data_IF_215692423516
#
_entry.id   IF_215692423516
#
_cell.length_a   1.000
_cell.length_b   1.000
_cell.length_c   1.000
_cell.angle_alpha   90.00
_cell.angle_beta   90.00
_cell.angle_gamma   90.00
#
_symmetry.space_group_name_H-M   'P 1'
#
loop_
_entity.id
_entity.type
_entity.pdbx_description
1 polymer ?
#
# COMPACT_ATOMS: atom_id res chain seq x y z
N UNK A 1 -51.73 36.73 16.87
CA UNK A 1 -50.60 35.83 16.98
C UNK A 1 -50.46 34.59 16.94
N UNK A 2 -50.46 33.97 15.45
CA UNK A 2 -50.00 32.46 14.93
C UNK A 2 -49.38 32.34 13.22
N UNK A 3 -49.27 33.39 12.94
CA UNK A 3 -48.49 33.48 11.71
C UNK A 3 -47.11 33.40 11.36
N UNK A 4 -46.54 34.11 12.81
CA UNK A 4 -45.14 34.01 12.81
C UNK A 4 -44.38 33.24 13.50
N UNK A 5 -45.24 31.74 13.69
CA UNK A 5 -44.55 30.37 13.93
C UNK A 5 -44.26 29.75 13.16
N UNK A 6 -44.59 29.84 11.92
CA UNK A 6 -44.26 28.81 10.78
C UNK A 6 -43.87 29.07 9.65
N UNK A 7 -43.25 30.39 9.67
CA UNK A 7 -42.39 31.03 8.64
C UNK A 7 -40.64 31.06 9.18
N UNK A 8 -41.09 30.41 10.98
CA UNK A 8 -39.86 30.45 11.52
C UNK A 8 -39.10 28.66 11.38
N UNK A 9 -40.20 27.94 11.37
CA UNK A 9 -40.21 26.38 11.35
C UNK A 9 -39.34 25.60 9.47
N UNK A 10 -39.80 26.51 9.03
CA UNK A 10 -40.11 26.69 7.38
C UNK A 10 -38.56 26.66 7.05
N UNK A 11 -37.69 27.70 7.54
CA UNK A 11 -36.36 28.50 7.46
C UNK A 11 -35.19 27.26 8.29
N UNK A 12 -35.97 26.72 9.46
CA UNK A 12 -35.22 25.69 10.17
C UNK A 12 -35.13 24.40 9.41
N UNK A 13 -35.58 23.94 7.97
CA UNK A 13 -35.75 22.90 7.32
C UNK A 13 -34.75 23.22 6.28
N UNK A 14 -33.96 24.71 5.79
CA UNK A 14 -33.25 25.07 4.89
C UNK A 14 -31.73 25.27 5.18
N UNK A 15 -31.97 25.34 6.78
CA UNK A 15 -30.68 24.75 7.24
C UNK A 15 -29.83 23.77 7.60
N UNK A 16 -30.37 22.59 7.71
CA UNK A 16 -30.47 21.44 7.86
C UNK A 16 -30.79 21.05 6.30
N UNK A 17 -29.44 21.27 5.98
CA UNK A 17 -28.32 20.57 4.46
C UNK A 17 -28.74 19.46 4.46
N UNK A 18 -28.98 18.63 3.21
CA UNK A 18 -28.75 16.97 3.00
C UNK A 18 -27.86 16.71 3.73
N UNK A 19 -27.92 15.44 4.62
CA UNK A 19 -26.56 14.47 5.22
C UNK A 19 -25.56 14.34 4.08
N UNK A 20 -24.70 15.17 4.74
CA UNK A 20 -23.68 15.72 3.61
C UNK A 20 -23.51 14.01 2.72
N UNK A 21 -23.14 13.76 1.53
CA UNK A 21 -23.27 12.71 0.69
C UNK A 21 -22.07 11.88 1.46
N UNK A 22 -21.87 10.29 1.77
CA UNK A 22 -20.86 9.80 2.25
C UNK A 22 -19.86 10.23 1.74
N UNK A 23 -18.60 10.89 2.62
CA UNK A 23 -17.56 11.37 2.21
C UNK A 23 -16.97 10.03 1.75
N UNK A 24 -16.16 10.39 0.16
CA UNK A 24 -15.61 9.01 -0.33
C UNK A 24 -13.86 9.67 -0.13
N UNK A 25 -13.32 8.74 0.12
CA UNK A 25 -11.53 9.16 0.25
C UNK A 25 -11.65 8.29 -0.71
N UNK A 26 -9.86 8.52 -1.34
CA UNK A 26 -8.94 8.48 -2.29
C UNK A 26 -7.64 7.86 -1.90
N UNK A 27 -6.81 7.05 -2.11
CA UNK A 27 -5.65 6.61 -1.81
C UNK A 27 -4.71 6.81 -3.31
N UNK A 28 -3.86 7.36 -3.30
CA UNK A 28 -3.14 7.58 -4.47
C UNK A 28 -2.17 7.92 -3.93
N UNK A 29 -1.12 7.31 -5.66
CA UNK A 29 0.53 6.99 -5.45
C UNK A 29 1.11 8.82 -5.82
N UNK A 30 2.30 8.73 -5.04
CA UNK A 30 2.46 10.50 -5.08
C UNK A 30 4.38 10.17 -5.28
N UNK A 31 4.60 9.15 -5.16
CA UNK A 31 6.13 9.22 -5.44
C UNK A 31 6.68 8.26 -6.87
N UNK A 32 7.54 7.55 -7.20
CA UNK A 32 8.07 6.51 -7.96
C UNK A 32 8.27 5.25 -6.48
N UNK A 33 8.47 4.65 -7.24
CA UNK A 33 9.29 3.42 -6.38
C UNK A 33 10.42 3.26 -6.83
N UNK A 34 10.57 3.50 -4.82
CA UNK A 34 12.55 3.79 -4.58
C UNK A 34 12.84 2.62 -4.17
N UNK A 35 14.53 2.41 -3.66
CA UNK A 35 14.99 1.74 -2.97
C UNK A 35 15.25 2.80 -2.06
N UNK A 36 15.41 2.11 -0.72
CA UNK A 36 15.64 2.87 0.23
C UNK A 36 16.87 3.33 0.93
N UNK A 37 17.65 2.53 0.02
CA UNK A 37 19.29 2.70 0.63
C UNK A 37 20.11 1.82 -0.19
N UNK A 38 21.54 2.73 -0.56
CA UNK A 38 22.81 1.99 -1.41
C UNK A 38 22.57 0.25 -1.54
N UNK A 39 22.54 -0.24 -0.27
CA UNK A 39 22.31 -1.65 0.05
C UNK A 39 21.19 -2.44 -0.57
N UNK A 40 19.98 -1.68 -0.94
CA UNK A 40 18.76 -2.29 -1.11
C UNK A 40 18.97 -2.15 -2.40
N UNK A 41 19.54 -1.43 -3.17
CA UNK A 41 19.63 -1.15 -4.72
C UNK A 41 20.47 -2.64 -4.96
N UNK A 42 21.73 -2.91 -4.37
CA UNK A 42 22.53 -3.77 -4.54
C UNK A 42 21.70 -5.12 -4.56
N UNK A 43 20.58 -5.37 -4.38
CA UNK A 43 19.56 -6.23 -4.40
C UNK A 43 18.67 -6.18 -5.17
N UNK A 44 18.01 -5.33 -5.87
CA UNK A 44 16.52 -4.91 -6.27
C UNK A 44 17.08 -3.64 -7.24
N UNK A 45 16.77 -4.03 -8.75
CA UNK A 45 16.16 -2.44 -9.44
C UNK A 45 15.02 -1.77 -9.78
N UNK A 46 14.97 -1.19 -9.10
CA UNK A 46 13.17 -0.52 -9.58
C UNK A 46 13.18 0.32 -10.77
N UNK A 47 14.32 0.69 -11.69
CA UNK A 47 14.69 1.91 -12.81
C UNK A 47 13.53 1.46 -13.85
N UNK A 48 13.26 0.11 -13.78
CA UNK A 48 11.69 -0.08 -15.41
C UNK A 48 10.18 0.00 -14.58
N UNK A 49 10.26 0.42 -13.28
CA UNK A 49 9.40 0.82 -12.63
C UNK A 49 8.24 1.86 -12.56
N UNK A 50 7.16 2.31 -13.12
CA UNK A 50 6.70 3.34 -13.33
C UNK A 50 5.44 3.65 -12.63
N UNK A 51 5.57 4.66 -11.54
CA UNK A 51 4.00 5.40 -11.32
C UNK A 51 3.59 6.31 -12.02
N UNK A 52 2.50 6.07 -12.67
CA UNK A 52 1.47 6.91 -13.32
C UNK A 52 0.29 7.12 -13.29
N UNK A 53 -0.27 8.00 -14.06
CA UNK A 53 -1.71 8.48 -13.67
C UNK A 53 -2.38 8.38 -14.92
N UNK A 54 -3.91 7.94 -14.02
CA UNK A 54 -5.02 7.53 -15.72
C UNK A 54 -5.63 8.87 -15.38
N UNK A 55 -6.05 9.42 -14.28
CA UNK A 55 -6.67 10.62 -14.20
C UNK A 55 -6.38 11.48 -12.82
N UNK A 56 -6.90 12.57 -12.73
CA UNK A 56 -6.27 13.54 -11.27
C UNK A 56 -6.46 12.41 -9.72
N UNK A 57 -7.48 11.35 -9.74
CA UNK A 57 -7.87 10.28 -8.36
C UNK A 57 -7.28 9.05 -8.58
N UNK A 58 -6.93 8.55 -9.33
CA UNK A 58 -6.57 7.25 -9.69
C UNK A 58 -4.97 7.05 -10.19
N UNK A 59 -3.72 6.70 -9.76
CA UNK A 59 -2.30 6.40 -9.99
C UNK A 59 -2.35 4.71 -10.15
N UNK A 60 -1.31 4.52 -11.22
CA UNK A 60 -0.98 2.99 -11.54
C UNK A 60 0.19 2.58 -11.05
N UNK A 61 0.88 1.68 -10.72
CA UNK A 61 2.41 1.56 -11.01
C UNK A 61 2.46 0.53 -11.94
N UNK A 62 3.14 -0.13 -12.62
CA UNK A 62 3.69 -0.50 -13.32
C UNK A 62 4.82 -0.76 -14.20
N UNK A 63 5.32 -1.78 -15.23
CA UNK A 63 6.52 -1.95 -15.57
C UNK A 63 7.69 -3.21 -15.12
N UNK A 64 8.54 -3.22 -14.73
CA UNK A 64 9.59 -4.38 -14.65
C UNK A 64 10.67 -4.08 -13.56
N UNK A 65 9.99 -5.34 -12.21
CA UNK A 65 11.10 -4.94 -10.80
C UNK A 65 12.12 -6.20 -11.09
N UNK A 66 13.27 -5.55 -11.32
CA UNK A 66 14.51 -6.27 -11.03
C UNK A 66 15.03 -7.01 -9.45
N UNK A 67 14.85 -8.27 -9.03
CA UNK A 67 15.48 -8.71 -8.06
C UNK A 67 16.92 -9.24 -8.40
N UNK A 68 17.97 -9.20 -7.57
CA UNK A 68 18.97 -8.94 -7.96
C UNK A 68 19.55 -10.21 -7.16
N UNK A 69 18.80 -10.39 -6.58
CA UNK A 69 19.08 -12.07 -5.61
C UNK A 69 17.98 -12.65 -5.93
N UNK A 70 17.79 -14.00 -5.20
CA UNK A 70 16.92 -14.80 -5.16
C UNK A 70 16.00 -14.76 -4.27
N UNK A 71 14.95 -15.41 -4.43
CA UNK A 71 13.44 -15.35 -3.23
C UNK A 71 13.57 -17.01 -3.10
N UNK A 72 14.13 -16.70 -1.65
CA UNK A 72 13.84 -18.26 -1.18
C UNK A 72 12.33 -18.67 -0.55
N UNK A 73 12.29 -20.22 0.30
CA UNK A 73 11.25 -20.23 0.87
C UNK A 73 11.22 -19.71 2.58
N UNK A 74 12.67 -19.47 2.72
CA UNK A 74 12.94 -18.35 3.84
C UNK A 74 12.62 -17.23 3.97
N UNK A 75 12.15 -16.57 2.71
CA UNK A 75 11.40 -14.82 2.53
C UNK A 75 10.27 -14.65 2.95
N UNK A 76 10.90 -13.25 4.11
CA UNK A 76 9.88 -12.62 4.81
C UNK A 76 9.23 -11.32 4.11
N UNK A 77 8.20 -11.24 4.47
CA UNK A 77 7.82 -9.58 3.96
C UNK A 77 7.43 -8.62 4.87
N UNK A 78 7.99 -7.38 5.19
CA UNK A 78 7.13 -6.41 6.33
C UNK A 78 6.90 -5.20 5.74
N UNK A 79 5.41 -4.87 5.55
CA UNK A 79 4.99 -4.03 5.38
C UNK A 79 4.98 -2.94 6.19
N UNK A 80 5.33 -1.73 5.80
CA UNK A 80 5.17 -0.67 7.18
C UNK A 80 4.45 0.77 6.38
N UNK A 81 3.76 1.54 7.10
CA UNK A 81 2.69 2.64 6.68
C UNK A 81 3.33 3.76 7.83
N UNK A 82 3.96 4.77 7.36
CA UNK A 82 3.75 5.90 8.46
C UNK A 82 3.01 7.11 7.71
N UNK A 83 2.57 7.74 8.99
CA UNK A 83 1.63 8.81 8.67
C UNK A 83 2.73 9.76 8.79
N UNK A 84 2.68 11.23 7.99
CA UNK A 84 3.33 12.44 8.33
C UNK A 84 2.20 13.02 9.40
N UNK A 85 2.74 13.49 10.42
CA UNK A 85 1.92 14.63 11.32
C UNK A 85 2.91 15.06 12.26
N UNK A 86 2.78 16.43 12.02
CA UNK A 86 3.60 17.71 12.85
C UNK A 86 5.06 17.86 12.54
N UNK A 87 5.28 17.00 11.36
CA UNK A 87 6.86 17.43 10.85
C UNK A 87 7.44 16.06 11.05
N UNK A 88 6.79 14.76 11.76
CA UNK A 88 6.99 13.43 12.20
C UNK A 88 6.49 12.58 11.56
N UNK A 89 6.88 11.16 11.53
CA UNK A 89 6.34 10.42 10.90
C UNK A 89 5.87 9.50 12.09
N UNK A 90 4.72 8.82 12.18
CA UNK A 90 4.06 7.73 13.30
C UNK A 90 3.58 6.76 12.23
N UNK A 91 4.27 5.73 12.92
CA UNK A 91 3.72 4.15 12.55
C UNK A 91 2.15 4.23 12.68
N UNK A 92 1.18 3.79 11.56
CA UNK A 92 -0.16 3.99 11.75
C UNK A 92 -0.35 2.26 11.19
N UNK A 93 0.48 1.65 10.49
CA UNK A 93 0.11 -0.03 10.34
C UNK A 93 1.36 -0.83 9.88
N UNK A 94 1.21 -1.73 10.47
CA UNK A 94 2.49 -2.73 10.28
C UNK A 94 2.15 -3.89 9.85
N UNK A 95 2.33 -4.63 8.81
CA UNK A 95 2.29 -6.23 8.78
C UNK A 95 3.03 -6.90 8.02
N UNK A 96 3.21 -8.01 8.79
CA UNK A 96 4.07 -9.51 8.58
C UNK A 96 4.11 -10.32 8.01
N UNK A 97 4.73 -10.92 6.49
CA UNK A 97 3.68 -12.01 5.80
C UNK A 97 5.08 -13.14 5.99
N UNK A 98 4.67 -13.98 7.29
CA UNK A 98 5.77 -15.08 7.51
C UNK A 98 6.49 -15.71 6.49
N UNK A 99 5.97 -15.93 5.39
CA UNK A 99 6.54 -16.82 4.32
C UNK A 99 6.01 -16.35 3.41
N UNK A 100 6.51 -15.71 2.42
CA UNK A 100 5.90 -15.16 0.97
C UNK A 100 5.60 -16.49 0.39
N UNK A 101 6.60 -17.29 0.07
CA UNK A 101 6.36 -18.86 -0.67
C UNK A 101 5.12 -19.44 -0.42
N UNK A 102 5.09 -19.55 0.87
CA UNK A 102 3.59 -20.20 1.46
C UNK A 102 2.32 -19.65 0.86
N UNK A 103 2.64 -18.32 0.87
CA UNK A 103 1.45 -17.31 0.05
C UNK A 103 0.92 -17.68 -1.27
N UNK A 104 2.63 -17.99 -2.23
CA UNK A 104 2.29 -17.69 -3.47
C UNK A 104 2.40 -19.42 -3.95
N UNK A 105 2.67 -19.98 -3.36
CA UNK A 105 1.70 -21.34 -3.23
C UNK A 105 0.41 -21.52 -3.00
N UNK A 106 -0.52 -20.89 -2.01
CA UNK A 106 -1.96 -20.81 -1.81
C UNK A 106 -2.29 -20.37 -3.04
N UNK A 107 -1.67 -19.28 -4.03
CA UNK A 107 -2.35 -19.09 -5.00
C UNK A 107 -3.69 -17.98 -5.04
N UNK A 108 -5.25 -18.75 -5.76
CA UNK A 108 -6.29 -18.10 -5.36
C UNK A 108 -6.25 -18.22 -3.84
N UNK A 109 -5.90 -19.10 -2.98
CA UNK A 109 -6.43 -19.32 -1.86
C UNK A 109 -5.56 -18.42 -0.38
N UNK A 110 -4.73 -17.64 -1.41
CA UNK A 110 -3.82 -16.78 -0.57
C UNK A 110 -4.61 -15.70 0.03
N UNK A 111 -4.75 -15.02 1.50
CA UNK A 111 -5.23 -13.82 1.84
C UNK A 111 -4.57 -12.89 1.14
N UNK A 112 -3.43 -12.72 0.61
CA UNK A 112 -2.95 -11.64 -0.23
C UNK A 112 -2.67 -12.01 -1.75
N UNK A 113 -3.67 -12.77 -2.54
CA UNK A 113 -4.23 -12.69 -3.68
C UNK A 113 -4.47 -11.22 -4.14
N UNK A 114 -5.16 -10.66 -3.63
CA UNK A 114 -5.51 -9.34 -4.40
C UNK A 114 -4.22 -8.39 -3.96
N UNK A 115 -3.23 -8.79 -3.53
CA UNK A 115 -1.89 -7.71 -4.03
C UNK A 115 -0.67 -8.71 -4.97
N UNK A 116 -0.83 -10.41 -4.95
CA UNK A 116 0.25 -10.69 -5.37
C UNK A 116 -0.24 -10.74 -6.85
N UNK A 117 -1.16 -10.99 -7.33
CA UNK A 117 -1.78 -11.14 -8.63
C UNK A 117 -1.35 -10.00 -9.34
N UNK A 118 -0.75 -8.68 -9.17
CA UNK A 118 -0.62 -7.43 -9.82
C UNK A 118 1.08 -7.87 -10.15
N UNK A 119 1.93 -8.67 -9.44
CA UNK A 119 3.17 -9.33 -9.84
C UNK A 119 3.29 -10.37 -10.41
N UNK A 120 4.03 -10.67 -11.71
CA UNK A 120 4.16 -11.55 -12.44
C UNK A 120 5.18 -12.38 -11.95
N UNK A 121 5.06 -12.51 -10.47
CA UNK A 121 6.27 -13.69 -10.33
C UNK A 121 5.42 -15.16 -10.57
N UNK A 122 6.63 -16.06 -10.15
CA UNK A 122 5.88 -17.70 -10.86
C UNK A 122 5.05 -18.10 -9.47
N UNK A 123 4.16 -18.83 -9.92
CA UNK A 123 3.30 -19.50 -9.10
C UNK A 123 3.80 -20.59 -7.78
N UNK A 124 5.19 -20.79 -8.00
CA UNK A 124 5.98 -21.64 -7.15
C UNK A 124 7.23 -20.64 -6.66
N UNK A 125 7.29 -21.01 -5.41
CA UNK A 125 8.61 -20.76 -4.66
C UNK A 125 9.82 -21.93 -4.32
N UNK A 126 10.78 -21.70 -4.44
CA UNK A 126 11.79 -20.86 -4.21
C UNK A 126 11.74 -20.39 -5.56
N UNK A 127 11.36 -18.84 -6.03
CA UNK A 127 12.19 -18.06 -7.40
C UNK A 127 13.24 -17.30 -7.56
N UNK A 128 14.24 -17.59 -8.79
CA UNK A 128 15.46 -17.13 -9.04
C UNK A 128 15.82 -15.49 -9.45
N UNK A 129 16.63 -14.62 -8.95
CA UNK A 129 17.07 -13.65 -9.40
C UNK A 129 16.70 -13.17 -10.83
N UNK A 130 15.62 -12.74 -11.39
CA UNK A 130 15.09 -11.97 -12.28
C UNK A 130 14.39 -10.71 -12.74
N UNK A 131 13.97 -10.32 -14.21
CA UNK A 131 13.37 -9.30 -13.98
C UNK A 131 11.50 -9.65 -14.07
N UNK A 132 10.83 -9.33 -13.11
CA UNK A 132 9.35 -9.52 -12.82
C UNK A 132 8.38 -8.63 -13.15
N UNK A 133 7.13 -8.78 -13.94
CA UNK A 133 6.67 -7.50 -14.50
C UNK A 133 5.77 -7.14 -13.10
N UNK A 134 5.02 -5.89 -12.87
CA UNK A 134 4.34 -5.17 -12.08
C UNK A 134 3.15 -5.15 -13.42
N UNK A 135 1.76 -5.62 -13.19
CA UNK A 135 0.31 -6.09 -14.11
C UNK A 135 -0.16 -4.93 -13.60
N UNK A 136 -0.13 -3.63 -13.41
CA UNK A 136 -0.84 -2.35 -13.22
C UNK A 136 -1.58 -2.38 -12.10
N UNK A 137 -0.61 -2.18 -11.07
CA UNK A 137 -0.79 -1.90 -9.62
C UNK A 137 -1.56 -0.73 -9.61
N UNK A 138 -2.89 -0.92 -8.98
CA UNK A 138 -3.44 -0.10 -7.87
C UNK A 138 -4.02 0.15 -7.09
N UNK A 139 -3.35 0.75 -5.96
CA UNK A 139 -3.51 0.79 -4.38
C UNK A 139 -5.43 0.39 -4.02
N UNK A 140 -5.65 -0.45 -3.60
CA UNK A 140 -6.63 -0.74 -3.39
C UNK A 140 -7.18 -0.03 -1.85
N UNK A 141 -8.16 0.29 -1.75
CA UNK A 141 -8.69 1.50 -0.86
C UNK A 141 -9.43 0.33 0.24
N UNK A 142 -9.78 -1.12 0.00
CA UNK A 142 -10.74 -1.72 0.79
C UNK A 142 -10.29 -2.57 2.02
N UNK A 143 -8.59 -2.70 2.09
CA UNK A 143 -8.00 -3.24 3.29
C UNK A 143 -7.58 -1.97 4.44
N UNK A 144 -7.73 -0.74 3.75
CA UNK A 144 -7.24 0.40 4.39
C UNK A 144 -7.97 1.12 4.97
N UNK A 145 -7.54 1.31 6.17
CA UNK A 145 -8.77 2.43 7.09
C UNK A 145 -8.82 3.75 6.45
N UNK A 146 -9.79 4.03 5.63
CA UNK A 146 -9.85 4.95 5.01
C UNK A 146 -10.99 6.06 5.74
N UNK A 147 -10.92 6.98 6.71
CA UNK A 147 -11.54 7.75 7.06
C UNK A 147 -11.14 9.16 7.60
N UNK A 148 -11.63 10.22 7.96
CA UNK A 148 -11.05 11.68 8.31
C UNK A 148 -10.02 11.65 9.13
N UNK A 149 -9.69 10.77 10.05
CA UNK A 149 -8.68 10.53 10.59
C UNK A 149 -7.30 10.03 9.96
N UNK A 150 -7.57 9.14 8.67
CA UNK A 150 -6.23 8.73 8.10
C UNK A 150 -6.36 9.21 7.01
N UNK A 151 -6.56 10.89 7.07
CA UNK A 151 -6.60 11.86 5.66
C UNK A 151 -5.09 12.33 5.92
N UNK A 152 -4.40 12.34 4.91
CA UNK A 152 -2.97 12.87 5.27
C UNK A 152 -1.88 11.92 3.77
N UNK A 153 -0.47 12.47 4.07
CA UNK A 153 0.86 12.07 3.92
C UNK A 153 0.87 10.59 4.48
N UNK A 154 1.11 9.96 3.62
CA UNK A 154 1.87 8.62 4.17
C UNK A 154 3.10 8.24 3.26
N UNK A 155 4.30 7.52 3.95
CA UNK A 155 5.40 6.74 3.40
C UNK A 155 5.20 5.05 4.01
N UNK A 156 5.07 4.26 2.83
CA UNK A 156 5.33 3.24 3.14
C UNK A 156 6.34 2.44 2.17
N UNK A 157 6.77 1.18 3.76
CA UNK A 157 8.13 0.53 3.31
C UNK A 157 7.65 -0.92 3.10
N UNK A 158 8.11 -1.54 2.16
CA UNK A 158 8.23 -2.75 1.80
C UNK A 158 9.48 -3.40 2.01
N UNK A 159 9.88 -4.24 3.18
CA UNK A 159 11.40 -4.66 3.51
C UNK A 159 11.26 -6.00 3.41
N UNK A 160 12.30 -6.85 2.55
CA UNK A 160 12.23 -8.30 3.01
C UNK A 160 13.41 -8.37 3.87
N UNK A 161 12.88 -10.04 4.49
CA UNK A 161 13.96 -9.89 5.03
C UNK A 161 14.35 -12.16 4.78
N UNK A 162 15.47 -12.46 4.48
CA UNK A 162 15.63 -14.21 5.16
C UNK A 162 15.84 -14.31 6.47
N UNK A 163 14.83 -14.94 6.88
CA UNK A 163 14.21 -15.79 8.05
C UNK A 163 15.27 -17.18 8.49
N UNK A 164 15.39 -16.90 9.87
CA UNK A 164 16.60 -18.42 10.01
C UNK A 164 15.58 -19.48 10.75
N UNK A 165 15.79 -20.66 10.13
CA UNK A 165 15.19 -21.32 10.65
C UNK A 165 13.51 -21.47 10.72
N UNK A 166 12.92 -20.43 9.26
CA UNK A 166 11.56 -20.28 9.10
C UNK A 166 10.60 -19.83 9.78
N UNK A 167 11.65 -19.21 11.05
CA UNK A 167 10.69 -18.45 12.50
C UNK A 167 11.03 -17.05 12.37
N UNK A 168 9.67 -16.47 11.98
CA UNK A 168 9.54 -14.81 12.02
C UNK A 168 9.66 -13.79 12.88
N UNK A 169 9.78 -14.94 14.21
CA UNK A 169 9.63 -14.33 15.20
C UNK A 169 11.21 -14.35 15.86
N UNK A 170 12.41 -14.96 15.53
CA UNK A 170 13.65 -15.45 15.42
C UNK A 170 14.73 -14.35 14.72
N UNK A 171 15.75 -14.71 14.49
CA UNK A 171 16.82 -13.73 13.71
C UNK A 171 16.21 -13.36 12.53
N UNK A 172 16.37 -11.97 12.09
CA UNK A 172 16.07 -12.28 10.67
C UNK A 172 17.27 -11.17 9.45
N UNK A 173 17.64 -11.81 8.56
CA UNK A 173 19.02 -11.04 7.72
C UNK A 173 18.05 -9.74 7.13
N UNK A 174 17.97 -8.96 6.88
CA UNK A 174 17.64 -8.02 5.92
C UNK A 174 17.95 -8.43 4.59
N UNK A 175 17.21 -8.10 3.43
CA UNK A 175 17.65 -8.43 2.04
C UNK A 175 17.59 -7.03 1.15
N UNK A 176 16.71 -6.24 1.50
CA UNK A 176 16.30 -4.76 1.00
C UNK A 176 15.21 -3.84 1.30
N UNK A 177 15.06 -3.05 0.94
CA UNK A 177 13.78 -2.26 1.69
C UNK A 177 13.42 -1.43 0.23
N UNK A 178 12.05 -1.46 -0.22
CA UNK A 178 11.39 0.12 -0.88
C UNK A 178 10.16 0.52 -0.47
N UNK A 179 10.63 1.64 -0.99
CA UNK A 179 9.89 2.51 -0.55
C UNK A 179 8.71 3.60 -1.52
N UNK A 180 7.97 4.00 -0.89
CA UNK A 180 6.48 4.28 -1.74
C UNK A 180 5.83 5.47 -0.53
N UNK A 181 5.67 6.75 -1.72
CA UNK A 181 4.69 7.47 -1.19
C UNK A 181 3.64 7.81 -1.20
N UNK A 182 2.06 7.50 -0.82
CA UNK A 182 1.15 7.73 -0.51
C UNK A 182 0.03 8.90 -0.15
N UNK A 183 -0.69 9.28 -0.72
CA UNK A 183 -1.76 10.10 -0.18
C UNK A 183 -3.70 9.27 -0.10
N UNK A 184 -3.89 9.92 0.86
CA UNK A 184 -5.40 9.75 1.41
C UNK A 184 -6.35 10.73 1.44
N UNK A 185 -6.74 11.27 0.67
CA UNK A 185 -7.70 12.60 0.62
C UNK A 185 -9.06 12.10 0.35
N UNK A 186 -10.16 13.06 0.87
CA UNK A 186 -11.40 13.14 0.44
C UNK A 186 -11.37 13.49 -0.45
N UNK A 187 -12.69 12.87 -1.21
CA UNK A 187 -12.77 13.22 -2.99
C UNK A 187 -13.86 14.21 -2.66
#
# INVERSE_FOLDING_TARGET
>A
MLFVSFILFSVLRFCLGNPPGEVKFIVNMVSQLECCDEASEAAVDTSKVVVGRYNETIAYMRGDVKFLVDVGDDTMVEITLYKEANGKYELMYSHEICNLCEEVEKGEDSNYVSYIKYFGIPDHCPFSAGEYPILEFIVDTDDLPVNSNTVGRYQAYLNLYKTVDNDCKASRIFLFCLSLKLIIEAD
#
